data_IF_677193903317
#
_entry.id   IF_677193903317
#
_cell.length_a   1.000
_cell.length_b   1.000
_cell.length_c   1.000
_cell.angle_alpha   90.00
_cell.angle_beta   90.00
_cell.angle_gamma   90.00
#
_symmetry.space_group_name_H-M   'P 1'
#
loop_
_entity.id
_entity.type
_entity.pdbx_description
1 polymer ?
#
# COMPACT_ATOMS: atom_id res chain seq x y z
N UNK A 1 -6.39 3.11 -12.27
CA UNK A 1 -5.51 3.68 -10.94
C UNK A 1 -6.05 3.86 -9.63
N UNK A 2 -6.10 3.45 -8.39
CA UNK A 2 -6.97 3.74 -7.18
C UNK A 2 -5.70 4.48 -6.13
N UNK A 3 -6.68 5.12 -5.59
CA UNK A 3 -5.94 6.26 -4.20
C UNK A 3 -6.86 5.88 -2.89
N UNK A 4 -6.03 5.91 -2.44
CA UNK A 4 -6.33 6.87 -0.92
C UNK A 4 -5.62 7.08 0.10
N UNK A 5 -5.76 8.42 1.08
CA UNK A 5 -4.59 8.73 1.90
C UNK A 5 -5.46 9.15 3.24
N UNK A 6 -4.17 8.81 4.00
CA UNK A 6 -5.18 8.77 5.61
C UNK A 6 -4.46 9.40 6.43
N UNK A 7 -4.51 10.08 7.82
CA UNK A 7 -3.94 10.54 8.63
C UNK A 7 -4.59 9.91 9.47
N UNK A 8 -2.92 9.12 10.60
CA UNK A 8 -3.23 8.05 11.85
C UNK A 8 -2.59 8.55 12.69
N UNK A 9 -3.15 8.49 13.98
CA UNK A 9 -2.48 8.85 15.06
C UNK A 9 -1.99 7.71 15.77
N UNK A 10 -0.26 7.25 15.36
CA UNK A 10 -0.23 5.92 15.86
C UNK A 10 1.82 6.30 15.50
N UNK A 11 2.37 5.12 16.13
CA UNK A 11 3.22 4.45 16.08
C UNK A 11 3.96 4.99 14.36
N UNK A 12 4.95 5.25 13.65
CA UNK A 12 5.55 5.06 12.40
C UNK A 12 5.95 3.92 12.39
N UNK A 13 6.70 3.33 12.98
CA UNK A 13 7.53 2.07 13.03
C UNK A 13 6.39 0.68 12.83
N UNK A 14 5.09 0.97 14.24
CA UNK A 14 4.06 -0.31 14.22
C UNK A 14 3.29 0.05 13.18
N UNK A 15 2.72 1.15 12.71
CA UNK A 15 2.00 1.58 10.98
C UNK A 15 2.87 0.57 10.00
N UNK A 16 3.97 0.56 10.17
CA UNK A 16 4.58 0.22 8.92
C UNK A 16 4.69 -1.46 8.56
N UNK A 17 5.23 -1.99 9.87
CA UNK A 17 5.13 -3.45 10.34
C UNK A 17 3.87 -3.78 9.95
N UNK A 18 2.80 -3.65 10.58
CA UNK A 18 1.17 -3.97 10.51
C UNK A 18 1.04 -3.90 9.31
N UNK A 19 1.18 -2.77 8.22
CA UNK A 19 1.31 -3.18 6.98
C UNK A 19 1.85 -4.13 6.14
N UNK A 20 2.88 -4.01 6.58
CA UNK A 20 3.68 -5.23 5.67
C UNK A 20 3.33 -6.50 6.22
N UNK A 21 2.90 -7.38 7.42
CA UNK A 21 2.12 -8.45 7.78
C UNK A 21 0.96 -8.56 7.69
N UNK A 22 0.15 -7.75 7.11
CA UNK A 22 -1.15 -7.71 6.88
C UNK A 22 -1.23 -7.69 5.26
N UNK A 23 -0.43 -6.89 4.42
CA UNK A 23 -0.12 -7.42 3.03
C UNK A 23 0.18 -8.81 2.52
N UNK A 24 1.62 -9.33 3.23
CA UNK A 24 2.20 -10.29 2.94
C UNK A 24 1.70 -11.37 3.41
N UNK A 25 0.98 -11.40 4.78
CA UNK A 25 0.13 -12.67 5.23
C UNK A 25 -1.39 -12.46 4.62
N UNK A 26 -1.92 -11.55 4.02
CA UNK A 26 -3.08 -11.97 3.43
C UNK A 26 -3.12 -12.34 2.40
N UNK A 27 -1.99 -12.66 1.22
CA UNK A 27 -2.62 -12.83 -0.37
C UNK A 27 -1.51 -14.11 -0.24
N UNK A 28 -1.29 -14.89 -0.79
CA UNK A 28 -0.43 -16.21 -0.82
C UNK A 28 0.60 -15.48 -2.44
N UNK A 29 -0.20 -14.47 -3.36
CA UNK A 29 0.83 -14.13 -4.54
C UNK A 29 1.28 -13.15 -4.35
N UNK A 30 1.04 -12.42 -2.79
CA UNK A 30 1.52 -11.21 -2.61
C UNK A 30 3.05 -10.99 -2.23
N UNK A 31 3.80 -9.87 -2.39
CA UNK A 31 5.47 -10.10 -2.75
C UNK A 31 5.65 -8.45 -2.79
N UNK A 32 6.83 -8.32 -1.91
CA UNK A 32 7.64 -6.89 -1.47
C UNK A 32 7.94 -6.76 -2.64
N UNK A 33 8.15 -5.66 -3.69
CA UNK A 33 8.93 -5.54 -4.47
C UNK A 33 9.84 -4.32 -4.27
N UNK A 34 9.87 -3.49 -3.87
CA UNK A 34 10.82 -2.53 -3.59
C UNK A 34 10.21 -1.70 -2.24
N UNK A 35 11.37 -1.14 -1.54
CA UNK A 35 11.35 -0.54 -0.70
C UNK A 35 12.10 0.66 -0.18
N UNK A 36 11.84 1.64 0.31
CA UNK A 36 13.43 2.52 0.87
C UNK A 36 12.67 3.41 1.87
N UNK A 37 13.69 3.83 2.61
CA UNK A 37 13.24 4.53 3.53
C UNK A 37 14.14 5.66 4.18
N UNK A 38 13.60 6.96 4.79
CA UNK A 38 14.45 8.28 4.46
C UNK A 38 13.93 8.59 5.79
N UNK A 39 15.27 9.26 7.06
CA UNK A 39 15.15 10.09 7.69
C UNK A 39 15.92 11.35 7.31
N UNK A 40 15.01 12.47 8.20
CA UNK A 40 16.10 13.69 7.87
C UNK A 40 15.18 14.52 9.36
N UNK A 41 16.48 14.44 10.15
CA UNK A 41 16.12 14.66 11.99
C UNK A 41 14.97 13.90 12.10
N UNK A 42 14.04 14.39 12.93
CA UNK A 42 12.32 13.73 13.43
C UNK A 42 11.90 13.23 12.39
N UNK A 43 12.26 13.71 10.90
CA UNK A 43 11.22 13.65 10.22
C UNK A 43 11.31 11.94 9.47
N UNK A 44 10.35 11.12 9.11
CA UNK A 44 11.06 9.90 8.68
C UNK A 44 9.78 9.71 7.31
N UNK A 45 10.37 8.97 6.13
CA UNK A 45 9.43 8.76 4.94
C UNK A 45 9.83 6.82 4.58
N UNK A 46 8.84 6.14 4.98
CA UNK A 46 9.01 4.97 4.26
C UNK A 46 7.93 4.49 3.00
N UNK A 47 8.83 4.17 1.84
CA UNK A 47 8.09 4.09 0.58
C UNK A 47 8.13 1.74 0.46
N UNK A 48 6.87 1.26 0.29
CA UNK A 48 6.93 0.04 0.30
C UNK A 48 6.23 -0.21 -1.31
N UNK A 49 6.77 -1.19 -1.95
CA UNK A 49 5.72 -1.65 -3.45
C UNK A 49 5.84 -2.91 -3.63
N UNK A 50 4.37 -3.44 -3.30
CA UNK A 50 3.82 -4.90 -3.28
C UNK A 50 2.98 -5.22 -4.49
N UNK A 51 3.10 -6.53 -4.77
CA UNK A 51 2.80 -6.46 -5.98
C UNK A 51 1.94 -7.88 -5.76
N UNK A 52 0.45 -8.07 -6.73
CA UNK A 52 -0.03 -9.47 -6.27
C UNK A 52 -0.80 -9.62 -7.66
N UNK A 53 -1.16 -11.05 -7.72
CA UNK A 53 -2.14 -11.08 -9.38
C UNK A 53 -3.58 -10.86 -9.22
N UNK A 54 -3.88 -10.22 -9.80
CA UNK A 54 -5.27 -10.28 -9.97
C UNK A 54 -6.33 -11.35 -10.86
N UNK A 55 -6.94 -12.00 -9.94
CA UNK A 55 -7.87 -13.25 -10.05
C UNK A 55 -8.47 -12.56 -11.17
N UNK A 56 -8.94 -11.52 -11.81
CA UNK A 56 -10.01 -11.79 -12.61
C UNK A 56 -9.18 -11.43 -14.50
N UNK A 57 -8.09 -10.79 -14.23
CA UNK A 57 -7.29 -10.76 -15.33
C UNK A 57 -5.77 -11.48 -15.11
N UNK A 58 -5.70 -12.05 -14.17
CA UNK A 58 -4.28 -12.82 -14.15
C UNK A 58 -3.15 -12.34 -14.65
N UNK A 59 -3.32 -10.88 -14.63
CA UNK A 59 -2.18 -9.65 -14.36
C UNK A 59 -1.66 -9.43 -12.88
N UNK A 60 -0.43 -8.81 -12.89
CA UNK A 60 0.16 -8.04 -11.67
C UNK A 60 -0.91 -6.66 -11.70
N UNK A 61 -1.19 -6.72 -9.93
CA UNK A 61 -1.76 -5.23 -9.52
C UNK A 61 -0.25 -4.95 -8.53
N UNK A 62 -0.12 -3.45 -8.77
CA UNK A 62 0.94 -3.03 -7.78
C UNK A 62 0.37 -2.41 -6.57
N UNK A 63 0.70 -1.71 -5.75
CA UNK A 63 0.27 -1.45 -4.36
C UNK A 63 1.33 -0.51 -4.17
N UNK A 64 1.40 0.67 -4.02
CA UNK A 64 2.48 1.58 -3.50
C UNK A 64 2.02 2.23 -2.17
N UNK A 65 2.94 2.01 -0.76
CA UNK A 65 2.41 2.87 0.56
C UNK A 65 3.56 3.96 0.62
N UNK A 66 3.21 4.74 0.90
CA UNK A 66 3.99 5.65 1.34
C UNK A 66 3.28 6.27 2.71
N UNK A 67 4.42 6.05 3.80
CA UNK A 67 4.42 6.58 5.28
C UNK A 67 5.07 8.10 5.48
N UNK A 68 4.95 9.29 5.93
CA UNK A 68 5.42 10.28 6.09
C UNK A 68 4.64 10.98 7.86
N UNK A 69 5.88 10.92 8.48
CA UNK A 69 5.87 11.37 9.57
C UNK A 69 6.93 12.46 9.79
N UNK A 70 6.42 14.07 10.31
CA UNK A 70 7.01 15.11 10.27
C UNK A 70 7.65 14.95 12.30
N UNK A 71 7.21 14.27 12.95
CA UNK A 71 8.10 14.10 14.40
C UNK A 71 6.97 13.57 14.86
N UNK A 72 7.34 12.86 16.22
CA UNK A 72 7.17 11.71 16.73
C UNK A 72 5.84 12.19 17.82
N UNK A 73 5.57 13.61 17.56
CA UNK A 73 4.22 13.99 18.07
C UNK A 73 3.21 14.33 17.05
N UNK A 74 3.38 14.10 15.59
CA UNK A 74 2.94 14.85 14.69
C UNK A 74 1.90 12.97 14.07
N UNK A 75 1.09 13.22 13.51
CA UNK A 75 -0.06 11.82 12.87
C UNK A 75 1.27 11.45 11.30
N UNK A 76 0.46 10.21 11.13
CA UNK A 76 1.83 9.64 10.10
C UNK A 76 0.42 9.89 8.75
N UNK A 77 1.35 10.18 7.87
CA UNK A 77 0.26 10.66 6.59
C UNK A 77 0.51 9.21 5.74
N UNK A 78 -0.63 8.79 5.28
CA UNK A 78 -0.27 7.52 4.64
C UNK A 78 -1.01 8.05 2.90
N UNK A 79 -0.73 7.30 2.22
CA UNK A 79 -0.95 7.15 0.55
C UNK A 79 -0.32 5.93 0.19
N UNK A 80 -1.80 4.94 -0.23
CA UNK A 80 -1.74 4.20 -0.80
C UNK A 80 -2.43 4.20 -2.29
N UNK A 81 -1.16 4.16 -3.43
CA UNK A 81 -2.10 3.98 -4.83
C UNK A 81 -1.70 2.33 -5.38
N UNK A 82 -2.44 1.72 -6.18
CA UNK A 82 -2.91 1.05 -6.89
C UNK A 82 -2.61 0.90 -8.13
N UNK A 83 -2.02 0.57 -9.21
CA UNK A 83 -1.59 0.18 -10.42
C UNK A 83 -2.02 -1.30 -11.25
N UNK A 84 -2.62 -1.40 -12.23
CA UNK A 84 -2.53 -2.68 -12.91
C UNK A 84 -2.23 -2.44 -13.99
N UNK A 85 -1.78 -3.83 -14.40
CA UNK A 85 -0.64 -3.59 -15.80
C UNK A 85 -1.47 -4.09 -17.15
N UNK A 86 -2.95 -3.99 -17.27
CA UNK A 86 -3.74 -4.25 -18.23
C UNK A 86 -4.25 -3.34 -19.27
N UNK A 87 -4.27 -3.59 -20.28
CA UNK A 87 -4.49 -2.66 -21.41
C UNK A 87 -6.36 -2.60 -20.89
N UNK A 88 -6.68 -1.46 -22.30
CA UNK A 88 -8.21 -1.01 -22.60
C UNK A 88 -8.86 -2.21 -22.30
N UNK A 89 -8.86 -3.27 -22.88
CA UNK A 89 -9.66 -4.42 -23.07
C UNK A 89 -10.27 -5.11 -21.58
N UNK A 90 -9.30 -4.88 -20.94
CA UNK A 90 -9.41 -4.87 -19.66
C UNK A 90 -9.25 -4.33 -18.26
N UNK A 91 -9.38 -3.19 -18.80
CA UNK A 91 -9.59 -1.85 -17.62
C UNK A 91 -10.61 -2.44 -16.46
N UNK A 92 -11.97 -2.74 -16.87
CA UNK A 92 -12.37 -3.21 -15.48
C UNK A 92 -11.96 -3.95 -14.83
N UNK A 93 -11.75 -5.04 -15.65
CA UNK A 93 -10.99 -6.30 -14.76
C UNK A 93 -9.82 -5.61 -13.82
N UNK A 94 -8.73 -4.83 -14.39
CA UNK A 94 -7.84 -4.47 -13.60
C UNK A 94 -8.30 -2.96 -12.28
N UNK A 95 -9.49 -1.93 -12.67
CA UNK A 95 -10.39 -1.76 -11.51
C UNK A 95 -10.61 -2.26 -10.51
N UNK A 96 -11.28 -3.63 -10.89
CA UNK A 96 -11.43 -4.33 -9.64
C UNK A 96 -10.06 -4.80 -8.98
N UNK A 97 -9.46 -5.71 -9.82
CA UNK A 97 -8.02 -5.79 -8.65
C UNK A 97 -7.41 -4.69 -8.60
N UNK A 98 -7.26 -3.41 -8.38
CA UNK A 98 -6.95 -2.07 -7.92
C UNK A 98 -7.49 -1.59 -6.72
N UNK A 99 -8.52 -1.87 -6.78
CA UNK A 99 -9.85 -1.24 -5.54
C UNK A 99 -9.54 -2.85 -4.37
N UNK A 100 -9.52 -3.86 -5.11
CA UNK A 100 -9.46 -5.36 -4.00
C UNK A 100 -8.46 -5.13 -3.84
N UNK A 101 -7.15 -4.88 -4.15
CA UNK A 101 -6.02 -4.22 -3.26
C UNK A 101 -5.78 -3.69 -2.27
N UNK A 102 -6.70 -2.29 -2.64
CA UNK A 102 -7.06 -1.21 -1.91
C UNK A 102 -7.49 -1.21 -0.44
N UNK A 103 -8.80 -2.07 -0.97
CA UNK A 103 -9.96 -2.50 0.12
C UNK A 103 -8.80 -2.91 0.97
N UNK A 104 -7.93 -3.44 1.01
CA UNK A 104 -6.87 -4.48 1.77
C UNK A 104 -6.29 -4.03 2.62
N UNK A 105 -5.50 -3.14 2.06
CA UNK A 105 -4.81 -1.72 2.53
C UNK A 105 -5.67 -1.10 3.62
N UNK A 106 -6.47 -0.57 3.57
CA UNK A 106 -8.07 0.18 4.35
C UNK A 106 -8.06 -0.92 5.33
N UNK A 107 -8.38 -2.24 5.19
CA UNK A 107 -8.83 -3.22 6.22
C UNK A 107 -7.68 -3.54 7.23
N UNK A 108 -6.50 -3.18 6.91
CA UNK A 108 -5.18 -3.19 7.65
C UNK A 108 -5.10 -2.32 8.51
N UNK A 109 -5.14 -0.81 7.85
CA UNK A 109 -4.85 0.02 8.56
C UNK A 109 -6.40 0.30 9.49
N UNK A 110 -7.21 0.03 9.78
CA UNK A 110 -8.83 0.07 9.95
C UNK A 110 -8.54 -0.72 11.20
N UNK A 111 -7.83 -1.86 11.21
CA UNK A 111 -8.36 -2.98 12.47
C UNK A 111 -7.83 -2.07 13.90
#
# INVERSE_FOLDING_TARGET
MAKIERRINTDFYALLKKIEDGILGGSISASEEGSSFFRSGEAKCAVRVFERYSYLGGNRVSLTVTLFQENSSSPVYLSGITAGGSQAMFVKINTFGEEAFLKKLTEIIDR
#
